data_IF_299400750577
#
_entry.id   IF_299400750577
#
_cell.length_a   1.000
_cell.length_b   1.000
_cell.length_c   1.000
_cell.angle_alpha   90.00
_cell.angle_beta   90.00
_cell.angle_gamma   90.00
#
_symmetry.space_group_name_H-M   'P 1'
#
loop_
_entity.id
_entity.type
_entity.pdbx_description
1 polymer ?
#
# COMPACT_ATOMS: atom_id res chain seq x y z
N UNK A 1 -30.16 -3.99 3.39
CA UNK A 1 -29.40 -3.15 2.09
C UNK A 1 -27.86 -3.40 2.55
N UNK A 2 -26.85 -3.61 2.49
CA UNK A 2 -25.60 -4.00 2.82
C UNK A 2 -25.09 -2.35 3.27
N UNK A 3 -24.34 -2.11 4.13
CA UNK A 3 -23.87 -0.46 4.25
C UNK A 3 -22.36 -0.46 4.47
N UNK A 4 -21.80 -1.58 3.84
CA UNK A 4 -20.30 -1.88 4.38
C UNK A 4 -19.66 -2.68 3.03
N UNK A 5 -18.93 -2.14 2.24
CA UNK A 5 -18.49 -2.77 1.53
C UNK A 5 -16.12 -3.56 1.80
N UNK A 6 -16.07 -4.93 1.57
CA UNK A 6 -14.81 -5.25 1.60
C UNK A 6 -14.45 -5.44 0.71
N UNK A 7 -12.84 -5.05 0.62
CA UNK A 7 -12.15 -5.06 -0.47
C UNK A 7 -10.52 -5.71 0.08
N UNK A 8 -10.81 -7.03 -0.84
CA UNK A 8 -9.73 -8.13 -0.11
C UNK A 8 -8.94 -7.91 -2.04
N UNK A 9 -7.56 -8.06 -1.68
CA UNK A 9 -6.72 -8.24 -2.55
C UNK A 9 -5.53 -8.96 -2.61
N UNK A 10 -5.15 -9.70 -3.21
CA UNK A 10 -3.95 -10.31 -3.54
C UNK A 10 -2.77 -10.26 -4.40
N UNK A 11 -2.31 -9.48 -4.35
CA UNK A 11 -0.94 -8.67 -5.43
C UNK A 11 0.68 -9.02 -4.80
N UNK A 12 1.42 -9.52 -6.13
CA UNK A 12 2.40 -10.06 -6.40
C UNK A 12 2.95 -9.04 -6.72
N UNK A 13 4.73 -8.61 -6.29
CA UNK A 13 5.41 -7.70 -6.37
C UNK A 13 6.57 -8.27 -7.00
N UNK A 14 7.49 -7.71 -7.93
CA UNK A 14 8.88 -7.59 -8.74
C UNK A 14 9.53 -7.75 -7.14
N UNK A 15 10.90 -8.29 -7.28
CA UNK A 15 11.95 -7.49 -6.41
C UNK A 15 11.84 -6.08 -6.18
N UNK A 16 11.35 -5.57 -5.14
CA UNK A 16 11.63 -4.07 -4.95
C UNK A 16 11.47 -3.73 -3.64
N UNK A 17 12.13 -2.77 -3.13
CA UNK A 17 12.05 -2.19 -1.45
C UNK A 17 10.63 -1.02 -1.75
N UNK A 18 9.89 -1.54 -1.60
CA UNK A 18 8.60 -0.86 -2.16
C UNK A 18 8.04 -0.34 -0.55
N UNK A 19 8.48 -0.14 0.31
CA UNK A 19 8.02 0.58 2.18
C UNK A 19 9.43 0.07 2.65
N UNK A 20 9.95 1.23 3.01
CA UNK A 20 11.51 1.20 4.43
C UNK A 20 11.56 1.44 5.91
N UNK A 21 12.30 1.30 6.19
CA UNK A 21 12.69 2.08 7.98
C UNK A 21 13.04 2.84 7.42
N UNK A 22 13.61 3.61 8.77
CA UNK A 22 14.48 4.91 9.12
C UNK A 22 15.30 4.78 8.67
N UNK A 23 16.33 3.11 8.72
CA UNK A 23 17.54 2.63 8.24
C UNK A 23 17.38 2.36 6.77
N UNK A 24 16.72 2.13 6.09
CA UNK A 24 16.38 2.32 4.85
C UNK A 24 16.35 0.60 4.43
N UNK A 25 16.09 -0.38 5.05
CA UNK A 25 15.54 -1.58 5.10
C UNK A 25 14.32 -1.46 5.19
N UNK A 26 13.85 -3.01 4.35
CA UNK A 26 12.54 -2.94 3.83
C UNK A 26 11.93 -3.53 5.31
N UNK A 27 10.21 -2.74 5.49
CA UNK A 27 10.00 -2.75 6.44
C UNK A 27 9.19 -4.18 7.13
N UNK A 28 9.24 -4.94 7.85
CA UNK A 28 8.76 -6.29 7.66
C UNK A 28 8.04 -6.77 8.44
N UNK A 29 7.00 -7.30 9.14
CA UNK A 29 6.39 -7.96 10.56
C UNK A 29 6.57 -9.29 10.37
N UNK A 30 6.20 -9.59 12.32
CA UNK A 30 5.98 -11.27 12.06
C UNK A 30 4.83 -11.69 11.56
N UNK A 31 4.20 -12.82 11.04
CA UNK A 31 2.83 -13.20 11.07
C UNK A 31 3.32 -15.01 10.79
N UNK A 32 2.30 -15.22 11.45
CA UNK A 32 2.39 -17.08 11.53
C UNK A 32 3.48 -17.55 12.24
N UNK A 33 4.89 -16.90 13.14
CA UNK A 33 5.86 -16.80 13.16
C UNK A 33 7.05 -16.72 12.05
N UNK A 34 6.69 -16.53 11.22
CA UNK A 34 7.64 -16.11 10.52
C UNK A 34 7.78 -14.48 10.13
N UNK A 35 8.59 -14.11 9.62
CA UNK A 35 8.66 -12.73 9.15
C UNK A 35 8.52 -12.19 7.78
N UNK A 36 7.21 -11.49 7.65
CA UNK A 36 7.17 -11.08 6.26
C UNK A 36 7.43 -9.73 5.80
N UNK A 37 7.48 -9.38 4.29
CA UNK A 37 7.24 -8.32 3.91
C UNK A 37 6.25 -7.49 4.47
N UNK A 38 6.38 -6.05 4.64
CA UNK A 38 4.94 -5.35 5.10
C UNK A 38 5.08 -4.03 4.34
N UNK A 39 3.95 -3.49 3.28
CA UNK A 39 3.81 -2.23 2.93
C UNK A 39 2.58 -2.08 4.39
N UNK A 40 3.31 -0.66 4.80
CA UNK A 40 2.43 0.24 5.49
C UNK A 40 1.06 0.42 5.20
N UNK A 41 0.16 0.76 5.74
CA UNK A 41 -1.12 1.30 5.30
C UNK A 41 -1.10 2.78 5.11
N UNK A 42 -0.30 3.43 5.83
CA UNK A 42 -0.12 5.20 5.36
C UNK A 42 0.57 5.22 4.03
N UNK A 43 1.78 4.47 3.68
CA UNK A 43 1.97 4.34 2.29
C UNK A 43 1.46 3.97 1.43
N UNK A 44 0.60 3.29 1.42
CA UNK A 44 -0.63 2.60 0.43
C UNK A 44 -1.72 3.71 0.66
N UNK A 45 -2.31 3.90 1.33
CA UNK A 45 -3.24 5.14 1.56
C UNK A 45 -3.27 6.91 0.77
N UNK A 46 -1.36 6.91 1.04
CA UNK A 46 -1.00 8.23 0.66
C UNK A 46 -0.81 7.91 -1.05
N UNK A 47 -0.24 6.72 -1.88
CA UNK A 47 -0.45 6.20 -3.03
C UNK A 47 -1.62 6.29 -3.56
N UNK A 48 -3.02 5.69 -3.25
CA UNK A 48 -4.30 5.67 -3.60
C UNK A 48 -4.53 7.52 -3.72
N UNK A 49 -4.74 8.70 -2.42
CA UNK A 49 -4.44 9.80 -2.47
C UNK A 49 -4.40 10.54 -3.58
N UNK A 50 -3.16 10.51 -4.07
CA UNK A 50 -2.34 10.97 -4.82
C UNK A 50 -2.43 10.79 -6.44
N UNK A 51 -2.83 9.13 -6.39
CA UNK A 51 -3.62 8.83 -7.64
C UNK A 51 -5.06 9.30 -8.00
N UNK A 52 -5.85 9.53 -6.69
CA UNK A 52 -6.65 10.32 -7.42
C UNK A 52 -7.03 11.54 -8.00
N UNK A 53 -5.64 12.80 -6.61
CA UNK A 53 -6.03 13.27 -7.14
C UNK A 53 -4.86 14.06 -8.46
N UNK A 54 -3.65 13.33 -8.89
CA UNK A 54 -3.48 13.46 -10.03
C UNK A 54 -4.62 13.39 -11.46
N UNK A 55 -5.73 12.36 -11.12
CA UNK A 55 -6.49 12.00 -11.83
C UNK A 55 -7.64 13.29 -12.34
N UNK A 56 -7.69 13.80 -10.95
CA UNK A 56 -8.78 14.86 -10.76
C UNK A 56 -7.95 16.02 -11.77
N UNK A 57 -7.24 16.30 -10.87
CA UNK A 57 -6.15 17.03 -12.22
C UNK A 57 -6.09 17.16 -13.75
N UNK A 58 -6.14 15.82 -13.70
CA UNK A 58 -5.95 15.56 -15.36
C UNK A 58 -6.96 15.78 -16.09
N UNK A 59 -7.80 15.20 -15.57
CA UNK A 59 -9.17 15.79 -16.04
C UNK A 59 -10.38 17.01 -15.95
N UNK A 60 -9.08 17.86 -15.41
CA UNK A 60 -9.49 19.58 -15.32
C UNK A 60 -8.77 20.35 -16.52
N UNK A 61 -7.92 19.82 -16.90
CA UNK A 61 -7.06 20.37 -18.19
C UNK A 61 -7.24 19.94 -19.19
#
# INVERSE_FOLDING_TARGET
MSQFIQLHTLTSYAPSNLNRDDLGRPKTAKMGGFERLRVSSQSQKRHCALLIYLNKRWLAS
#
